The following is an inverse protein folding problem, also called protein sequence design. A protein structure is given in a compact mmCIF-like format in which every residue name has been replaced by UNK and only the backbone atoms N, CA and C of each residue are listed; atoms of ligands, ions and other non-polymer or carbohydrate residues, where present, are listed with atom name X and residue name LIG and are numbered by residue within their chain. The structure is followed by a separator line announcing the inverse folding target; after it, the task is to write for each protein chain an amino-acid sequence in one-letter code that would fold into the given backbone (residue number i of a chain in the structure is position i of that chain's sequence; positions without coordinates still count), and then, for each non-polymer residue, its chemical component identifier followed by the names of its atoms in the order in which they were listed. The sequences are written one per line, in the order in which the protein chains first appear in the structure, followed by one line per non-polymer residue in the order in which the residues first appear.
data_IF_863894472323
#
_entry.id   IF_863894472323
#
_cell.length_a   1.000
_cell.length_b   1.000
_cell.length_c   1.000
_cell.angle_alpha   90.00
_cell.angle_beta   90.00
_cell.angle_gamma   90.00
#
_symmetry.space_group_name_H-M   'P 1'
#
loop_
_entity.id
_entity.type
_entity.pdbx_description
1 polymer ?
#
# COMPACT_ATOMS: atom_id res chain seq x y z
N UNK A 1 -3.69 4.01 -7.13
CA UNK A 1 -3.51 2.71 -6.41
C UNK A 1 -4.88 2.28 -6.11
N UNK A 2 -5.91 2.86 -5.61
CA UNK A 2 -7.21 2.40 -5.19
C UNK A 2 -8.12 1.77 -6.51
N UNK A 3 -7.69 2.31 -7.64
CA UNK A 3 -8.44 2.48 -8.69
C UNK A 3 -7.32 0.28 -9.57
N UNK A 4 -6.49 0.42 -9.07
CA UNK A 4 -5.98 -0.44 -9.37
C UNK A 4 -6.00 -2.19 -8.52
N UNK A 5 -6.80 -1.11 -7.63
CA UNK A 5 -6.65 -2.10 -6.31
C UNK A 5 -8.50 -2.61 -6.52
N UNK A 6 -9.34 -1.60 -6.97
CA UNK A 6 -10.67 -2.28 -7.55
C UNK A 6 -11.05 -3.23 -8.32
N UNK A 7 -9.66 -2.91 -9.49
CA UNK A 7 -9.46 -3.62 -10.76
C UNK A 7 -9.27 -5.11 -10.01
N UNK A 8 -7.90 -5.34 -9.11
CA UNK A 8 -7.39 -6.73 -8.60
C UNK A 8 -8.82 -7.22 -7.83
N UNK A 9 -9.59 -7.09 -7.17
CA UNK A 9 -10.69 -7.33 -6.20
C UNK A 9 -12.07 -7.75 -7.41
N UNK A 10 -12.12 -6.91 -8.54
CA UNK A 10 -13.02 -7.83 -9.28
C UNK A 10 -12.52 -8.99 -9.81
N UNK A 11 -11.11 -9.09 -10.11
CA UNK A 11 -10.39 -10.52 -10.34
C UNK A 11 -10.79 -11.69 -9.40
N UNK A 12 -10.58 -11.34 -8.15
CA UNK A 12 -10.58 -12.21 -6.91
C UNK A 12 -12.27 -12.46 -6.42
N UNK A 13 -13.06 -11.72 -6.91
CA UNK A 13 -14.71 -12.49 -6.81
C UNK A 13 -14.97 -13.51 -7.32
N UNK A 14 -14.40 -13.81 -8.48
CA UNK A 14 -14.43 -14.78 -9.43
C UNK A 14 -13.93 -16.36 -8.75
N UNK A 15 -13.06 -16.38 -7.48
CA UNK A 15 -12.43 -17.25 -7.29
C UNK A 15 -13.03 -17.73 -5.73
N UNK A 16 -13.74 -16.88 -5.30
CA UNK A 16 -14.31 -17.17 -3.69
C UNK A 16 -15.59 -18.16 -3.81
N UNK A 17 -16.25 -18.35 -4.98
CA UNK A 17 -17.06 -19.31 -5.05
C UNK A 17 -17.03 -20.72 -4.66
N UNK A 18 -15.94 -20.86 -4.35
CA UNK A 18 -15.23 -22.51 -4.18
C UNK A 18 -14.53 -22.77 -2.39
N UNK A 19 -15.26 -22.23 -1.77
CA UNK A 19 -14.63 -23.48 -0.58
C UNK A 19 -15.50 -22.28 0.87
N UNK A 20 -16.50 -23.54 1.74
CA UNK A 20 -16.65 -23.04 2.87
C UNK A 20 -16.31 -23.60 3.90
N UNK A 21 -16.37 -22.66 4.61
CA UNK A 21 -16.38 -23.24 6.50
C UNK A 21 -15.60 -24.23 6.39
N UNK A 22 -14.42 -23.25 7.62
CA UNK A 22 -13.93 -24.42 8.77
C UNK A 22 -12.98 -23.51 9.70
N UNK A 23 -13.98 -23.78 11.06
CA UNK A 23 -13.38 -23.25 12.32
C UNK A 23 -11.85 -22.46 12.88
N UNK A 24 -12.17 -21.81 13.48
CA UNK A 24 -10.44 -21.49 14.67
C UNK A 24 -10.70 -22.54 15.64
N UNK A 25 -9.51 -22.46 16.22
CA UNK A 25 -8.93 -22.98 17.37
C UNK A 25 -7.29 -22.49 17.48
N UNK A 26 -6.71 -22.41 18.61
CA UNK A 26 -5.71 -21.67 19.15
C UNK A 26 -4.64 -22.08 18.79
N UNK A 27 -3.01 -21.41 19.26
CA UNK A 27 -1.94 -22.31 18.61
C UNK A 27 -1.07 -21.82 20.10
N UNK A 28 -1.21 -22.99 20.91
CA UNK A 28 0.03 -23.09 21.77
C UNK A 28 0.06 -24.44 22.09
N UNK A 29 0.54 -25.74 21.72
CA UNK A 29 1.34 -26.61 22.44
C UNK A 29 2.41 -27.79 21.22
N UNK A 30 2.69 -27.97 21.32
CA UNK A 30 3.78 -29.44 21.22
C UNK A 30 4.79 -28.88 20.22
N UNK A 31 5.85 -28.91 20.48
CA UNK A 31 7.33 -28.80 19.99
C UNK A 31 7.55 -30.02 20.52
N UNK A 32 8.56 -31.07 19.28
CA UNK A 32 8.98 -32.36 19.59
C UNK A 32 8.31 -33.39 19.95
N UNK A 33 8.22 -34.23 18.97
CA UNK A 33 8.09 -35.38 18.62
C UNK A 33 7.67 -36.38 17.41
N UNK A 34 8.24 -36.73 16.08
CA UNK A 34 7.91 -38.03 15.65
C UNK A 34 8.16 -37.23 13.90
N UNK A 35 8.92 -38.02 13.36
CA UNK A 35 9.32 -38.16 12.22
C UNK A 35 7.85 -38.75 11.22
N UNK A 36 6.82 -38.29 10.90
CA UNK A 36 6.33 -38.83 10.29
C UNK A 36 6.36 -38.81 8.62
N UNK A 37 6.71 -39.94 7.91
CA UNK A 37 6.88 -40.14 6.46
C UNK A 37 6.23 -39.10 5.19
N UNK A 38 7.38 -38.59 4.43
CA UNK A 38 6.18 -37.72 3.46
C UNK A 38 5.77 -38.80 2.80
N UNK A 39 4.30 -38.60 1.98
CA UNK A 39 3.93 -39.48 1.10
C UNK A 39 4.66 -39.61 -0.14
N UNK A 40 4.98 -40.53 -0.32
CA UNK A 40 6.22 -41.31 -1.60
C UNK A 40 5.26 -40.76 -2.61
N UNK A 41 6.45 -39.96 -3.63
CA UNK A 41 6.31 -39.31 -4.55
C UNK A 41 5.86 -40.70 -5.67
N UNK A 42 4.57 -40.50 -6.92
CA UNK A 42 4.67 -41.67 -7.48
C UNK A 42 5.66 -41.59 -8.72
N UNK A 43 6.40 -42.78 -8.61
CA UNK A 43 7.41 -42.73 -9.53
C UNK A 43 6.86 -42.71 -10.94
N UNK A 44 7.18 -41.80 -11.62
CA UNK A 44 7.02 -41.19 -13.22
C UNK A 44 7.83 -41.77 -14.17
N UNK A 45 7.63 -43.28 -14.74
CA UNK A 45 8.40 -43.62 -15.30
C UNK A 45 8.50 -42.86 -16.68
N UNK A 46 9.18 -43.00 -17.55
CA UNK A 46 9.64 -41.92 -18.79
C UNK A 46 8.65 -42.79 -19.52
N UNK A 47 7.99 -42.23 -20.73
CA UNK A 47 7.17 -42.65 -22.16
C UNK A 47 8.22 -43.57 -22.95
N UNK A 48 7.87 -44.76 -22.99
CA UNK A 48 8.73 -45.47 -23.87
C UNK A 48 9.19 -44.81 -25.31
N UNK A 49 8.77 -44.20 -25.94
CA UNK A 49 9.34 -43.47 -27.14
C UNK A 49 10.27 -42.29 -26.82
N UNK A 50 10.28 -42.30 -25.46
CA UNK A 50 12.40 -41.49 -24.90
C UNK A 50 13.26 -42.64 -24.78
N UNK A 51 13.33 -44.05 -24.62
CA UNK A 51 13.86 -44.50 -24.00
C UNK A 51 15.22 -44.57 -24.99
N UNK A 52 15.55 -44.47 -26.05
CA UNK A 52 16.16 -45.35 -27.16
C UNK A 52 16.93 -43.93 -27.58
N UNK A 53 16.31 -42.97 -28.05
CA UNK A 53 17.07 -41.72 -28.87
C UNK A 53 16.58 -40.55 -28.47
N UNK A 54 17.31 -40.03 -27.56
CA UNK A 54 16.82 -38.46 -26.94
C UNK A 54 17.45 -37.46 -28.00
N UNK A 55 17.36 -36.59 -28.93
CA UNK A 55 18.32 -35.72 -29.59
C UNK A 55 18.13 -34.46 -29.12
N UNK A 56 17.03 -33.77 -27.98
CA UNK A 56 16.83 -32.40 -27.73
C UNK A 56 16.22 -31.25 -29.26
N UNK A 57 15.22 -31.99 -29.54
CA UNK A 57 14.44 -31.89 -31.11
C UNK A 57 13.55 -31.08 -30.36
N UNK A 58 12.51 -29.98 -31.15
CA UNK A 58 11.75 -29.33 -30.16
C UNK A 58 10.47 -30.22 -30.11
N UNK A 59 9.93 -31.09 -31.38
CA UNK A 59 9.21 -32.12 -30.97
C UNK A 59 9.11 -32.81 -29.69
N UNK A 60 10.62 -33.45 -29.72
CA UNK A 60 10.67 -34.25 -28.30
C UNK A 60 10.54 -33.68 -27.18
N UNK A 61 10.82 -32.43 -27.09
CA UNK A 61 10.59 -31.61 -25.82
C UNK A 61 9.22 -31.37 -25.58
N UNK A 62 8.83 -30.86 -26.42
CA UNK A 62 7.24 -30.77 -26.57
C UNK A 62 6.68 -31.53 -26.38
N UNK A 63 6.69 -32.86 -26.33
CA UNK A 63 6.08 -34.21 -26.06
C UNK A 63 6.27 -34.46 -24.23
N UNK A 64 7.35 -34.35 -24.04
CA UNK A 64 7.99 -35.17 -22.73
C UNK A 64 7.26 -33.81 -21.73
N UNK A 65 7.08 -32.38 -22.48
CA UNK A 65 6.21 -31.45 -22.02
C UNK A 65 4.79 -31.59 -21.50
N UNK A 66 4.08 -31.86 -22.27
CA UNK A 66 3.05 -32.82 -22.22
C UNK A 66 2.73 -33.59 -21.51
N UNK A 67 3.83 -34.74 -21.87
CA UNK A 67 3.64 -36.30 -20.90
C UNK A 67 3.69 -36.12 -19.37
N UNK A 68 4.67 -34.56 -18.80
CA UNK A 68 4.89 -33.91 -18.15
C UNK A 68 3.47 -34.12 -17.38
N UNK A 69 3.12 -32.66 -17.90
CA UNK A 69 2.00 -32.17 -17.79
C UNK A 69 0.86 -33.20 -17.52
N UNK A 70 0.59 -33.82 -18.20
CA UNK A 70 -0.82 -35.06 -18.12
C UNK A 70 -0.51 -36.17 -17.06
N UNK A 71 0.56 -36.38 -16.71
CA UNK A 71 1.18 -37.43 -16.05
C UNK A 71 0.78 -36.98 -14.21
N UNK A 72 0.77 -35.51 -14.19
CA UNK A 72 0.21 -34.51 -13.17
C UNK A 72 -0.70 -34.30 -13.28
N UNK A 73 -1.46 -33.89 -13.94
CA UNK A 73 -2.69 -33.04 -14.34
C UNK A 73 -3.70 -33.90 -13.52
N UNK A 74 -3.60 -34.53 -12.79
CA UNK A 74 -4.45 -35.28 -11.78
C UNK A 74 -4.46 -34.62 -10.78
N UNK A 75 -3.31 -33.52 -10.54
CA UNK A 75 -3.44 -32.50 -9.14
C UNK A 75 -3.18 -31.36 -9.27
N UNK A 76 -4.68 -30.85 -9.32
CA UNK A 76 -5.07 -29.09 -9.23
C UNK A 76 -4.06 -28.50 -10.42
N UNK A 77 -5.60 -27.67 -10.83
CA UNK A 77 -4.97 -25.95 -11.41
C UNK A 77 -4.72 -25.22 -10.69
N UNK A 78 -3.81 -24.54 -10.82
CA UNK A 78 -3.56 -23.00 -9.90
C UNK A 78 -1.69 -23.59 -9.09
N UNK A 79 -0.74 -23.68 -9.88
CA UNK A 79 0.40 -23.44 -9.31
C UNK A 79 0.89 -21.94 -10.02
N UNK A 80 1.93 -21.23 -9.39
CA UNK A 80 2.17 -20.05 -9.28
C UNK A 80 3.79 -20.54 -10.30
N UNK A 81 3.84 -19.77 -11.44
CA UNK A 81 4.92 -19.85 -12.33
C UNK A 81 6.69 -20.38 -11.49
N UNK A 82 6.64 -19.96 -10.54
CA UNK A 82 7.98 -19.88 -9.60
C UNK A 82 8.03 -21.57 -8.96
N UNK A 83 7.09 -22.21 -8.51
CA UNK A 83 6.08 -23.59 -8.38
C UNK A 83 6.28 -24.41 -9.61
N UNK A 84 5.86 -24.14 -10.60
CA UNK A 84 5.50 -24.55 -12.21
C UNK A 84 6.97 -24.94 -12.39
N UNK A 85 7.70 -23.69 -12.41
CA UNK A 85 9.49 -23.36 -12.26
C UNK A 85 10.64 -24.92 -11.70
N UNK A 86 10.27 -24.77 -10.47
CA UNK A 86 10.94 -25.56 -9.57
C UNK A 86 10.62 -27.43 -10.14
N UNK A 87 9.34 -27.30 -10.36
CA UNK A 87 8.32 -28.82 -10.89
C UNK A 87 9.32 -29.22 -11.62
N UNK A 88 9.09 -28.30 -12.94
CA UNK A 88 9.59 -28.89 -14.00
C UNK A 88 11.43 -29.09 -13.94
N UNK A 89 12.01 -28.48 -12.95
CA UNK A 89 13.73 -28.89 -13.08
C UNK A 89 13.83 -29.83 -12.07
N UNK A 90 13.13 -30.46 -11.14
CA UNK A 90 13.40 -31.22 -10.47
C UNK A 90 12.43 -32.64 -11.04
N UNK A 91 11.80 -32.72 -11.78
CA UNK A 91 11.47 -34.25 -12.77
C UNK A 91 12.32 -34.00 -13.93
N UNK A 92 12.82 -32.92 -14.79
CA UNK A 92 14.44 -33.19 -15.45
C UNK A 92 15.58 -33.74 -14.95
N UNK A 93 15.55 -33.79 -13.70
CA UNK A 93 16.91 -33.72 -12.69
C UNK A 93 17.15 -35.48 -12.61
N UNK A 94 15.44 -35.86 -12.26
CA UNK A 94 15.48 -37.74 -12.22
C UNK A 94 15.43 -38.35 -13.65
N UNK A 95 15.50 -37.48 -14.69
CA UNK A 95 16.18 -38.56 -15.71
C UNK A 95 17.20 -39.05 -15.99
N UNK A 96 17.57 -40.43 -16.73
CA UNK A 96 18.98 -40.45 -16.88
C UNK A 96 19.30 -39.65 -18.24
N UNK A 97 19.58 -38.45 -17.98
CA UNK A 97 20.34 -37.83 -19.29
C UNK A 97 21.69 -37.04 -18.76
N UNK A 98 22.34 -37.21 -19.61
CA UNK A 98 23.93 -36.54 -19.92
C UNK A 98 23.73 -35.29 -18.78
N UNK A 99 24.80 -34.52 -18.00
CA UNK A 99 24.19 -33.21 -17.56
C UNK A 99 24.51 -31.96 -18.90
N UNK A 100 25.23 -32.61 -20.08
CA UNK A 100 24.99 -31.77 -21.15
C UNK A 100 23.90 -31.76 -22.09
N UNK A 101 23.25 -32.38 -21.88
CA UNK A 101 21.72 -32.05 -22.69
C UNK A 101 20.95 -31.87 -21.76
N UNK A 102 20.83 -32.06 -20.57
CA UNK A 102 20.16 -31.23 -19.46
C UNK A 102 19.67 -30.07 -19.84
N UNK A 103 21.36 -29.33 -19.74
CA UNK A 103 21.58 -27.94 -19.62
C UNK A 103 21.43 -27.02 -21.17
N UNK A 104 21.53 -28.08 -22.22
CA UNK A 104 20.82 -27.43 -23.94
C UNK A 104 19.25 -27.60 -23.48
N UNK A 105 18.55 -28.91 -22.90
CA UNK A 105 16.98 -28.34 -22.61
C UNK A 105 16.74 -26.91 -22.03
N UNK A 106 17.15 -26.86 -21.26
CA UNK A 106 17.04 -25.78 -20.33
C UNK A 106 16.99 -24.36 -20.99
N UNK A 107 18.67 -24.41 -21.92
CA UNK A 107 18.87 -23.26 -22.67
C UNK A 107 17.66 -23.00 -23.68
N UNK A 108 17.32 -24.06 -24.22
CA UNK A 108 16.33 -24.05 -25.24
C UNK A 108 14.68 -23.77 -24.73
N UNK A 109 14.60 -24.56 -23.71
CA UNK A 109 13.14 -23.89 -22.79
C UNK A 109 12.91 -21.97 -22.43
N UNK A 110 14.34 -21.48 -21.64
CA UNK A 110 14.48 -20.46 -21.53
C UNK A 110 14.51 -19.49 -22.97
N UNK A 111 15.27 -20.02 -24.06
CA UNK A 111 14.90 -19.13 -25.68
C UNK A 111 13.30 -19.04 -25.91
N UNK A 112 12.82 -20.48 -25.40
CA UNK A 112 11.63 -20.47 -26.22
C UNK A 112 10.24 -19.86 -25.26
N UNK A 113 10.86 -19.49 -24.02
CA UNK A 113 9.85 -18.81 -22.71
C UNK A 113 10.33 -17.24 -23.19
N UNK A 114 11.52 -17.08 -24.00
CA UNK A 114 11.63 -15.88 -24.23
C UNK A 114 11.14 -15.04 -25.77
N UNK A 115 11.00 -15.94 -26.78
CA UNK A 115 10.29 -15.80 -28.03
C UNK A 115 9.04 -15.58 -27.38
N UNK A 116 8.40 -16.43 -26.65
CA UNK A 116 6.78 -15.78 -26.19
C UNK A 116 6.56 -14.71 -25.56
N UNK A 117 7.67 -14.24 -24.95
CA UNK A 117 7.78 -12.49 -24.37
C UNK A 117 8.57 -11.74 -25.72
N UNK A 118 8.80 -12.01 -27.02
CA UNK A 118 9.28 -11.00 -28.08
C UNK A 118 8.12 -9.89 -28.00
N UNK A 119 8.37 -9.16 -27.14
CA UNK A 119 7.12 -7.57 -26.97
C UNK A 119 8.13 -6.64 -28.11
N UNK A 120 9.01 -7.07 -29.37
CA UNK A 120 9.47 -6.28 -30.19
C UNK A 120 8.51 -5.74 -31.27
N UNK A 121 6.73 -6.12 -31.16
CA UNK A 121 5.71 -5.76 -32.43
C UNK A 121 4.53 -5.63 -31.44
N UNK A 122 3.90 -5.57 -30.53
CA UNK A 122 2.71 -5.01 -30.05
C UNK A 122 2.97 -3.77 -28.50
N UNK A 123 2.82 -2.49 -29.58
CA UNK A 123 2.75 -1.17 -28.77
C UNK A 123 1.91 -1.11 -27.93
N UNK A 124 0.69 -1.96 -28.56
CA UNK A 124 -0.71 -1.75 -27.88
C UNK A 124 -1.81 -3.44 -28.29
N UNK A 125 -2.20 -3.74 -26.99
CA UNK A 125 -2.98 -5.05 -26.51
C UNK A 125 -4.48 -4.44 -26.84
N UNK A 126 -4.94 -4.59 -28.36
CA UNK A 126 -6.37 -4.24 -28.22
C UNK A 126 -7.31 -5.14 -27.13
N UNK A 127 -6.71 -5.97 -25.94
CA UNK A 127 -7.57 -6.94 -25.48
C UNK A 127 -7.74 -5.92 -24.14
N UNK A 128 -6.61 -4.98 -23.65
CA UNK A 128 -6.68 -4.10 -22.66
C UNK A 128 -7.00 -2.69 -23.24
N UNK A 129 -8.36 -2.67 -23.98
CA UNK A 129 -8.85 -1.07 -24.45
C UNK A 129 -9.52 -0.47 -23.38
N UNK A 130 -10.10 -1.11 -22.59
CA UNK A 130 -10.85 -0.63 -21.41
C UNK A 130 -9.97 -0.07 -20.54
N UNK A 131 -9.07 -0.69 -20.14
CA UNK A 131 -7.91 0.03 -19.28
C UNK A 131 -7.33 1.13 -19.62
N UNK A 132 -7.42 1.24 -21.19
CA UNK A 132 -6.46 2.65 -21.68
C UNK A 132 -7.53 3.82 -22.03
N UNK A 133 -8.88 3.45 -21.91
CA UNK A 133 -10.08 4.33 -22.53
C UNK A 133 -10.33 5.06 -20.66
N UNK A 134 -10.00 4.34 -19.86
CA UNK A 134 -10.41 4.60 -18.30
C UNK A 134 -9.21 5.45 -18.07
N UNK A 135 -7.99 5.17 -18.52
CA UNK A 135 -6.67 5.65 -17.89
C UNK A 135 -6.94 7.05 -18.65
N UNK A 136 -7.21 7.13 -20.03
CA UNK A 136 -7.32 8.50 -21.06
C UNK A 136 -8.24 9.08 -20.31
N UNK A 137 -9.63 8.63 -19.40
CA UNK A 137 -10.42 9.58 -18.80
C UNK A 137 -9.85 9.71 -17.73
N UNK A 138 -9.37 9.08 -16.89
CA UNK A 138 -8.76 9.63 -15.60
C UNK A 138 -7.76 10.93 -15.85
N UNK A 139 -7.15 10.93 -16.50
CA UNK A 139 -5.97 11.87 -17.36
C UNK A 139 -6.60 13.24 -17.46
N UNK A 140 -7.82 12.84 -18.29
CA UNK A 140 -8.42 13.96 -19.40
C UNK A 140 -9.29 14.81 -18.03
N UNK A 141 -9.72 13.91 -16.77
CA UNK A 141 -10.35 14.62 -15.71
C UNK A 141 -9.68 15.09 -14.72
N UNK A 142 -8.13 14.87 -14.47
CA UNK A 142 -6.94 15.54 -13.95
C UNK A 142 -6.81 16.81 -14.53
N UNK A 143 -6.56 16.41 -15.63
CA UNK A 143 -5.79 17.53 -16.62
C UNK A 143 -7.16 18.99 -16.73
N UNK A 144 -8.29 18.66 -17.06
CA UNK A 144 -9.30 19.23 -16.76
C UNK A 144 -9.41 20.12 -14.97
N UNK A 145 -9.30 19.76 -14.51
CA UNK A 145 -10.00 20.14 -13.13
C UNK A 145 -8.32 21.00 -12.65
N UNK A 146 -7.38 20.34 -12.99
CA UNK A 146 -5.97 21.36 -12.75
C UNK A 146 -5.79 22.44 -13.68
N UNK A 147 -6.34 22.86 -14.87
CA UNK A 147 -6.23 23.53 -16.04
C UNK A 147 -7.29 24.53 -15.36
N UNK A 148 -9.02 23.98 -14.49
CA UNK A 148 -9.52 25.04 -14.04
C UNK A 148 -9.14 25.50 -12.71
N UNK A 149 -8.03 24.99 -11.81
CA UNK A 149 -8.07 24.90 -10.68
C UNK A 149 -6.68 26.39 -10.93
N UNK A 150 -5.47 25.77 -11.82
CA UNK A 150 -4.87 27.24 -12.30
C UNK A 150 -5.59 28.75 -12.79
N UNK A 151 -6.33 28.93 -13.22
CA UNK A 151 -7.16 29.31 -13.48
C UNK A 151 -7.95 30.58 -12.22
N UNK A 152 -7.87 30.02 -11.14
CA UNK A 152 -8.38 30.51 -9.79
C UNK A 152 -10.18 30.31 -9.86
N UNK A 153 -10.31 29.29 -9.95
CA UNK A 153 -11.71 29.29 -10.11
C UNK A 153 -11.85 27.92 -8.56
N UNK A 154 -12.27 29.05 -7.65
CA UNK A 154 -12.83 28.05 -6.79
C UNK A 154 -13.26 26.54 -6.63
N UNK A 155 -12.31 25.62 -6.52
CA UNK A 155 -12.70 23.84 -6.33
C UNK A 155 -13.26 23.92 -4.84
N UNK A 156 -14.38 23.46 -5.30
CA UNK A 156 -15.13 22.39 -3.81
C UNK A 156 -14.86 21.42 -3.09
N UNK A 157 -14.21 21.26 -2.35
CA UNK A 157 -13.46 20.00 -1.79
C UNK A 157 -13.99 20.18 -0.70
N UNK A 158 -14.45 19.17 -0.53
CA UNK A 158 -15.33 18.44 1.18
C UNK A 158 -14.53 18.53 1.91
N UNK A 159 -14.76 19.09 3.28
CA UNK A 159 -14.10 19.50 4.58
C UNK A 159 -13.98 18.38 4.89
N UNK A 160 -12.58 18.13 5.58
CA UNK A 160 -12.09 16.85 6.02
C UNK A 160 -11.90 17.29 7.75
N UNK A 161 -12.50 16.93 8.61
CA UNK A 161 -12.73 17.10 9.84
C UNK A 161 -11.56 17.43 10.61
N UNK A 162 -10.64 16.56 10.27
CA UNK A 162 -9.42 16.25 11.31
C UNK A 162 -8.80 17.06 10.97
N UNK A 163 -8.41 18.17 9.90
CA UNK A 163 -7.84 19.32 8.64
C UNK A 163 -8.08 20.32 9.64
N UNK A 164 -9.37 20.56 10.05
CA UNK A 164 -10.40 21.90 10.14
C UNK A 164 -9.89 21.80 11.88
N UNK A 165 -9.60 20.62 12.29
CA UNK A 165 -9.25 20.88 13.64
C UNK A 165 -7.77 21.16 14.37
N UNK A 166 -6.78 20.97 13.06
CA UNK A 166 -5.67 21.18 13.61
C UNK A 166 -5.36 23.02 14.27
N UNK A 167 -5.98 23.80 13.51
CA UNK A 167 -5.62 25.18 13.76
C UNK A 167 -6.13 25.82 15.15
N UNK A 168 -7.53 24.55 15.65
CA UNK A 168 -8.11 24.65 17.07
C UNK A 168 -6.79 24.32 17.87
N UNK A 169 -6.67 22.75 17.62
CA UNK A 169 -5.69 22.54 18.33
C UNK A 169 -4.66 22.96 18.75
N UNK A 170 -3.61 23.37 18.18
CA UNK A 170 -2.70 24.37 18.14
C UNK A 170 -3.12 25.89 19.13
N UNK A 171 -3.96 26.21 18.98
CA UNK A 171 -4.67 27.44 19.48
C UNK A 171 -5.03 27.25 20.99
N UNK A 172 -5.27 26.13 21.69
CA UNK A 172 -5.68 25.29 22.69
C UNK A 172 -4.46 24.97 23.24
N UNK A 173 -3.87 24.86 22.58
CA UNK A 173 -1.74 24.67 23.15
C UNK A 173 -1.64 25.65 23.46
N UNK A 174 -1.17 27.03 22.70
CA UNK A 174 -1.31 28.39 22.73
C UNK A 174 -1.85 28.76 24.31
N UNK A 175 -2.90 28.54 24.67
CA UNK A 175 -3.93 29.51 25.03
C UNK A 175 -3.82 28.38 26.80
N UNK A 176 -3.55 26.99 26.67
CA UNK A 176 -3.16 26.72 27.71
C UNK A 176 -1.28 26.56 28.21
N UNK A 177 -0.54 27.64 27.18
CA UNK A 177 0.77 27.21 27.49
C UNK A 177 1.81 26.04 27.74
N UNK A 178 0.56 24.79 26.62
CA UNK A 178 1.31 23.33 26.45
C UNK A 178 2.21 23.36 25.36
N UNK A 179 3.22 22.42 25.32
CA UNK A 179 4.00 21.93 24.00
C UNK A 179 2.48 21.53 23.12
N UNK A 180 2.79 21.44 21.71
CA UNK A 180 2.26 20.63 20.96
C UNK A 180 3.54 19.55 20.54
N UNK A 181 2.91 17.93 20.47
CA UNK A 181 3.32 16.76 19.54
C UNK A 181 3.30 16.29 18.72
N UNK A 182 4.07 16.14 17.79
CA UNK A 182 3.68 15.64 16.75
C UNK A 182 4.56 14.40 16.35
N UNK A 183 4.18 13.32 15.85
CA UNK A 183 4.74 12.27 15.89
C UNK A 183 4.27 11.64 14.31
N UNK A 184 5.40 11.75 13.09
CA UNK A 184 5.76 11.42 11.99
C UNK A 184 5.37 9.63 11.44
N UNK A 185 4.64 8.98 12.07
CA UNK A 185 4.91 7.50 12.25
C UNK A 185 6.06 7.12 12.52
N UNK A 186 6.16 5.58 12.32
CA UNK A 186 6.87 4.79 12.77
C UNK A 186 7.81 4.50 11.63
N UNK A 187 7.81 5.00 10.08
CA UNK A 187 8.39 4.10 8.73
C UNK A 187 9.32 5.27 8.35
N UNK A 188 10.44 5.13 7.60
CA UNK A 188 11.09 6.13 7.00
C UNK A 188 10.53 7.01 5.13
N UNK A 189 11.53 7.99 5.24
CA UNK A 189 10.99 8.52 4.42
C UNK A 189 10.63 7.65 2.87
N UNK A 190 10.61 6.97 2.97
CA UNK A 190 10.83 5.79 1.82
C UNK A 190 8.80 5.26 1.08
N UNK A 191 8.25 5.30 2.59
CA UNK A 191 7.35 5.56 2.78
C UNK A 191 6.14 6.81 2.38
N UNK A 192 4.92 6.64 1.81
CA UNK A 192 3.83 7.62 1.38
C UNK A 192 3.61 8.31 2.27
N UNK A 193 3.26 7.78 3.36
CA UNK A 193 2.26 7.95 4.42
C UNK A 193 3.37 8.70 5.59
N UNK A 194 4.84 8.17 5.58
CA UNK A 194 5.26 9.37 6.32
C UNK A 194 5.94 10.50 6.14
N UNK A 195 5.84 10.56 4.22
CA UNK A 195 5.64 12.01 3.38
C UNK A 195 4.52 12.51 4.08
N UNK A 196 3.68 12.30 3.79
CA UNK A 196 2.55 12.70 3.91
C UNK A 196 2.27 13.59 5.05
N UNK A 197 3.03 12.71 6.47
CA UNK A 197 2.73 13.28 7.75
C UNK A 197 3.45 13.93 7.96
N UNK A 198 4.90 14.66 7.31
CA UNK A 198 5.73 15.16 7.43
C UNK A 198 5.53 16.68 6.19
N UNK A 199 4.70 16.59 5.37
CA UNK A 199 4.38 17.85 4.74
C UNK A 199 3.06 18.30 6.04
N UNK A 200 2.17 17.16 6.33
CA UNK A 200 1.26 18.13 7.65
C UNK A 200 1.72 18.74 8.48
N UNK A 201 3.25 17.78 8.72
CA UNK A 201 4.31 18.95 9.94
C UNK A 201 4.42 20.08 10.05
N UNK A 202 4.71 20.41 8.25
CA UNK A 202 4.89 21.67 8.16
C UNK A 202 4.09 22.87 8.27
N UNK A 203 2.70 22.26 8.07
CA UNK A 203 1.51 23.27 8.30
C UNK A 203 1.35 23.30 9.81
N UNK A 204 1.71 22.43 11.19
CA UNK A 204 1.58 22.31 11.96
C UNK A 204 2.85 23.63 12.53
N UNK A 205 3.53 23.41 12.21
CA UNK A 205 5.22 24.33 12.40
C UNK A 205 5.21 25.23 11.88
N UNK A 206 4.10 25.50 10.91
CA UNK A 206 3.88 27.65 10.39
C UNK A 206 2.81 27.57 11.58
N UNK A 207 2.14 27.36 12.04
CA UNK A 207 0.53 27.86 12.89
C UNK A 207 1.32 27.63 14.41
N UNK A 208 2.30 26.42 14.59
CA UNK A 208 3.09 26.76 16.08
C UNK A 208 3.79 28.05 15.83
N UNK A 209 4.07 28.44 15.43
CA UNK A 209 5.71 29.36 15.14
C UNK A 209 4.41 30.90 14.94
N UNK A 210 3.31 30.86 14.65
CA UNK A 210 2.70 32.25 14.63
C UNK A 210 1.90 32.41 15.90
N UNK A 211 1.98 31.21 16.65
CA UNK A 211 1.23 31.23 17.44
C UNK A 211 2.19 31.50 19.00
N UNK A 212 3.68 31.19 18.51
CA UNK A 212 4.76 31.04 19.52
C UNK A 212 4.42 29.85 20.36
N UNK A 213 4.30 28.64 20.05
CA UNK A 213 4.04 27.29 20.64
C UNK A 213 5.07 26.54 20.67
N UNK A 214 5.97 26.12 21.87
CA UNK A 214 6.29 24.55 21.39
C UNK A 214 6.02 23.70 20.74
N UNK A 215 6.80 23.05 19.98
CA UNK A 215 6.48 21.88 18.84
C UNK A 215 7.43 20.93 19.26
N UNK A 216 6.99 19.79 20.05
CA UNK A 216 7.88 18.55 19.97
C UNK A 216 7.79 17.34 18.93
N UNK A 217 8.47 17.32 18.61
CA UNK A 217 8.60 15.78 17.36
C UNK A 217 9.76 14.96 17.56
N UNK A 218 9.07 14.14 18.53
CA UNK A 218 9.96 12.76 18.46
C UNK A 218 10.04 12.21 17.07
N UNK A 219 10.91 11.50 17.23
CA UNK A 219 11.36 10.53 15.47
C UNK A 219 11.58 9.41 15.77
N UNK A 220 11.47 8.10 14.87
CA UNK A 220 12.29 6.96 15.24
C UNK A 220 12.91 6.72 14.14
N UNK A 221 13.09 7.17 13.25
CA UNK A 221 14.00 7.45 11.82
C UNK A 221 14.96 8.46 11.70
N UNK A 222 16.01 8.52 11.76
CA UNK A 222 17.19 9.38 11.61
C UNK A 222 17.20 10.27 10.12
N UNK A 223 16.50 9.79 9.11
CA UNK A 223 16.12 10.54 8.21
C UNK A 223 15.18 11.34 7.80
N UNK A 224 13.67 10.73 8.70
CA UNK A 224 12.76 11.89 9.20
C UNK A 224 13.11 12.31 10.02
N UNK A 225 14.14 12.51 10.73
CA UNK A 225 14.16 13.46 11.91
C UNK A 225 14.66 14.83 11.30
N UNK A 226 16.21 14.18 10.23
CA UNK A 226 16.51 15.46 9.67
C UNK A 226 15.55 16.20 8.37
N UNK A 227 14.44 15.17 7.64
CA UNK A 227 13.69 16.03 7.18
C UNK A 227 12.67 17.05 7.74
N UNK A 228 11.91 16.51 9.26
CA UNK A 228 11.85 17.28 10.00
C UNK A 228 11.91 18.21 10.54
N UNK A 229 13.55 18.40 10.96
CA UNK A 229 13.90 19.57 11.12
C UNK A 229 14.06 20.60 9.89
N UNK A 230 14.00 20.22 8.52
CA UNK A 230 14.44 20.98 7.47
C UNK A 230 13.06 21.82 7.83
N UNK A 231 11.78 20.95 7.30
CA UNK A 231 10.37 21.25 6.94
C UNK A 231 9.78 22.29 8.04
N UNK A 232 10.12 22.07 9.29
CA UNK A 232 9.78 23.06 10.39
C UNK A 232 10.92 24.25 10.61
N UNK A 233 11.86 24.13 9.99
CA UNK A 233 13.24 25.65 10.37
C UNK A 233 12.44 26.45 8.90
N UNK A 234 12.30 25.81 7.92
CA UNK A 234 11.28 26.49 6.29
C UNK A 234 10.43 27.09 7.10
N UNK A 235 9.20 26.22 7.66
CA UNK A 235 7.88 27.21 8.26
C UNK A 235 8.22 28.02 9.28
N UNK A 236 9.09 28.03 10.07
CA UNK A 236 9.69 29.27 10.82
C UNK A 236 10.15 30.52 10.10
N UNK A 237 10.84 30.06 9.30
CA UNK A 237 11.38 31.18 8.45
C UNK A 237 10.41 31.86 7.74
N UNK A 238 9.40 31.15 7.24
CA UNK A 238 8.22 31.56 6.15
C UNK A 238 7.16 32.64 7.01
N UNK A 239 7.43 32.51 8.51
CA UNK A 239 6.35 32.48 9.62
C UNK A 239 7.50 34.45 10.27
N UNK A 240 8.68 34.20 9.67
CA UNK A 240 9.26 35.21 9.94
C UNK A 240 10.06 35.17 11.62
N UNK A 241 9.40 33.97 12.29
CA UNK A 241 10.18 33.28 13.76
C UNK A 241 11.21 32.47 13.80
N UNK A 242 11.85 32.63 12.80
CA UNK A 242 13.61 31.37 12.98
C UNK A 242 14.04 31.45 14.29
N UNK A 243 14.06 32.93 14.81
CA UNK A 243 14.97 32.93 16.11
C UNK A 243 14.16 31.67 16.88
N UNK A 244 12.90 31.59 17.57
CA UNK A 244 12.38 30.71 17.82
C UNK A 244 12.55 29.09 17.93
N UNK A 245 13.27 28.82 16.42
CA UNK A 245 13.20 27.35 16.03
C UNK A 245 14.18 27.12 17.00
N UNK A 246 13.84 25.77 17.43
CA UNK A 246 14.38 24.55 18.29
C UNK A 246 14.81 22.93 17.73
N UNK A 247 15.95 23.04 16.71
CA UNK A 247 15.91 21.93 16.40
C UNK A 247 16.06 20.86 17.36
N UNK A 248 16.82 21.00 19.10
CA UNK A 248 16.50 19.88 19.77
C UNK A 248 14.96 19.23 20.08
N UNK A 249 14.17 20.00 19.60
CA UNK A 249 12.58 19.46 19.88
C UNK A 249 12.56 18.42 18.96
N UNK A 250 13.21 18.24 17.55
CA UNK A 250 12.80 17.41 16.54
C UNK A 250 14.34 16.63 16.81
N UNK A 251 14.07 15.23 17.20
CA UNK A 251 15.12 14.52 17.85
C UNK A 251 14.73 12.79 17.23
N UNK A 252 15.60 12.11 16.92
CA UNK A 252 15.88 10.91 16.90
C UNK A 252 15.65 9.78 18.54
N UNK A 253 15.16 9.07 18.18
CA UNK A 253 15.00 8.55 20.06
C UNK A 253 15.49 6.87 19.56
N UNK A 254 15.23 6.36 19.15
CA UNK A 254 15.45 4.66 18.83
C UNK A 254 15.19 4.31 17.40
N UNK A 255 15.38 3.31 16.97
CA UNK A 255 14.30 2.61 16.21
C UNK A 255 13.91 1.76 16.51
N UNK A 256 13.94 0.83 18.28
CA UNK A 256 12.82 0.55 18.58
C UNK A 256 11.43 0.63 18.42
N UNK A 257 10.97 -0.05 17.76
CA UNK A 257 9.39 0.53 18.38
C UNK A 257 9.10 0.40 19.14
N UNK A 258 8.95 -0.21 20.45
CA UNK A 258 8.26 0.10 21.45
C UNK A 258 9.07 0.65 22.37
N UNK A 259 10.13 0.59 22.10
CA UNK A 259 11.26 1.85 22.67
C UNK A 259 11.29 3.00 22.45
N UNK A 260 10.37 3.35 21.59
CA UNK A 260 10.66 4.35 20.82
C UNK A 260 8.94 5.27 21.55
N UNK A 261 7.97 4.23 21.60
CA UNK A 261 6.83 4.62 22.26
C UNK A 261 6.86 5.20 23.59
N UNK A 262 7.82 4.30 24.38
CA UNK A 262 7.85 4.28 26.07
C UNK A 262 9.01 5.69 25.91
N UNK A 263 9.53 6.11 24.80
CA UNK A 263 9.88 7.55 25.08
C UNK A 263 9.48 8.31 24.84
N UNK A 264 8.10 8.23 23.60
CA UNK A 264 7.59 9.07 23.47
C UNK A 264 6.52 9.41 24.58
N UNK A 265 5.78 8.30 25.33
CA UNK A 265 4.89 8.58 26.61
C UNK A 265 5.63 9.14 27.61
N UNK A 266 6.68 8.83 27.76
CA UNK A 266 7.54 9.80 28.84
C UNK A 266 7.96 11.29 28.18
N UNK A 267 7.87 11.27 27.26
CA UNK A 267 7.73 12.64 26.77
C UNK A 267 6.19 13.45 26.92
N UNK A 268 5.21 13.10 26.96
CA UNK A 268 3.44 13.14 27.13
C UNK A 268 3.53 13.49 28.92
N UNK A 269 4.37 12.46 29.41
CA UNK A 269 3.93 12.11 30.80
C UNK A 269 4.75 13.61 31.51
N UNK A 270 6.09 13.88 31.41
CA UNK A 270 6.51 15.14 31.45
C UNK A 270 6.88 16.49 30.93
N UNK A 271 5.75 16.36 29.79
CA UNK A 271 6.04 17.77 28.71
C UNK A 271 4.11 18.42 28.87
N UNK A 272 3.41 17.09 28.98
CA UNK A 272 2.14 17.36 29.38
C UNK A 272 1.23 18.11 28.35
N UNK A 273 1.74 18.12 27.02
CA UNK A 273 0.88 18.50 25.45
C UNK A 273 -0.02 18.77 25.50
N UNK A 274 -0.66 19.94 25.49
CA UNK A 274 -1.98 20.20 24.95
C UNK A 274 -2.98 19.51 23.61
N UNK A 275 -1.89 19.57 22.70
CA UNK A 275 -2.14 18.48 21.49
C UNK A 275 -1.18 17.51 21.19
N UNK A 276 -1.91 16.49 20.77
CA UNK A 276 -1.16 15.66 19.95
C UNK A 276 -1.52 14.70 18.57
N UNK A 277 -0.56 14.94 17.57
CA UNK A 277 -0.79 14.77 16.16
C UNK A 277 -0.11 13.38 15.94
N UNK A 278 -0.86 12.37 15.41
CA UNK A 278 -0.13 11.14 15.02
C UNK A 278 -0.38 11.01 13.40
N UNK A 279 0.48 11.16 12.75
CA UNK A 279 0.47 11.06 11.25
C UNK A 279 1.20 10.60 10.31
N UNK A 280 0.96 9.50 10.05
CA UNK A 280 2.17 8.55 9.16
C UNK A 280 1.36 7.18 8.80
N UNK A 281 2.33 6.04 9.40
CA UNK A 281 2.41 4.78 9.94
C UNK A 281 2.49 3.93 11.41
N UNK A 282 1.51 3.46 11.44
CA UNK A 282 1.36 3.22 12.44
C UNK A 282 0.75 1.67 12.87
N UNK A 283 1.10 0.82 14.22
CA UNK A 283 0.38 -0.75 14.34
C UNK A 283 0.10 -0.29 15.76
N UNK A 284 0.73 -1.50 16.34
CA UNK A 284 0.45 -1.86 17.91
C UNK A 284 0.67 -0.88 18.94
N UNK A 285 1.50 0.29 18.33
CA UNK A 285 1.27 1.49 19.30
C UNK A 285 0.35 2.55 19.40
N UNK A 286 -0.53 2.97 18.24
CA UNK A 286 -1.49 3.70 18.12
C UNK A 286 -2.64 3.82 19.16
N UNK A 287 -2.63 2.56 20.22
CA UNK A 287 -3.58 2.70 21.32
C UNK A 287 -2.61 2.98 22.34
N UNK A 288 -1.55 2.79 22.15
CA UNK A 288 -0.47 3.17 23.44
C UNK A 288 -0.44 4.88 23.96
N UNK A 289 -0.08 4.92 22.73
CA UNK A 289 0.13 6.84 22.28
C UNK A 289 -1.00 7.50 22.56
N UNK A 290 -2.45 6.87 21.87
CA UNK A 290 -3.55 7.53 21.94
C UNK A 290 -3.83 7.47 23.41
N UNK A 291 -3.78 6.09 24.01
CA UNK A 291 -4.27 6.56 26.05
C UNK A 291 -3.98 7.02 26.78
N UNK A 292 -2.05 7.08 26.26
CA UNK A 292 -1.24 7.71 27.25
C UNK A 292 -1.69 9.71 26.67
N UNK A 293 -1.72 9.81 25.87
CA UNK A 293 -2.55 11.63 24.89
C UNK A 293 -3.71 11.44 26.05
N UNK A 294 -4.94 10.73 25.35
CA UNK A 294 -6.08 10.84 26.97
C UNK A 294 -5.83 11.38 28.02
N UNK A 295 -4.60 10.28 28.71
CA UNK A 295 -4.50 10.29 30.10
C UNK A 295 -4.11 11.96 30.50
N UNK A 296 -3.14 11.89 29.64
CA UNK A 296 -2.95 13.72 30.02
C UNK A 296 -3.49 15.12 29.70
N UNK A 297 -4.83 14.15 28.77
CA UNK A 297 -5.84 15.69 28.72
C UNK A 297 -5.47 16.38 27.31
N UNK A 298 -4.63 15.59 26.17
CA UNK A 298 -4.67 16.16 25.19
C UNK A 298 -5.75 15.90 23.92
N UNK A 299 -5.92 16.94 23.42
CA UNK A 299 -6.76 16.69 22.25
C UNK A 299 -5.59 15.67 21.37
N UNK A 300 -6.46 14.78 20.60
CA UNK A 300 -5.86 13.84 19.45
C UNK A 300 -6.58 13.75 18.31
N UNK A 301 -5.38 14.36 17.23
CA UNK A 301 -5.53 13.90 15.58
C UNK A 301 -4.90 13.17 14.82
N UNK A 302 -5.02 12.33 14.54
CA UNK A 302 -4.73 10.60 13.93
C UNK A 302 -4.74 11.11 12.83
N UNK A 303 -4.42 10.26 12.15
CA UNK A 303 -4.35 9.81 10.61
C UNK A 303 -3.47 8.79 10.01
N UNK A 304 -3.80 7.51 9.85
CA UNK A 304 -3.18 6.49 8.87
C UNK A 304 -3.87 5.83 7.73
N UNK A 305 -2.84 5.32 6.45
CA UNK A 305 -3.14 4.08 5.96
C UNK A 305 -3.58 3.02 5.83
N UNK A 306 -3.32 2.75 7.12
CA UNK A 306 -2.97 1.32 7.83
C UNK A 306 -4.57 0.49 8.28
N UNK A 307 -5.16 0.06 7.10
CA UNK A 307 -6.87 -0.09 7.70
C UNK A 307 -6.93 -0.85 9.10
N UNK A 308 -5.83 -1.71 9.11
CA UNK A 308 -5.98 -2.30 10.14
C UNK A 308 -6.25 -1.75 11.39
N UNK A 309 -5.22 -0.41 11.90
CA UNK A 309 -5.36 0.39 12.69
C UNK A 309 -5.75 1.83 12.69
N UNK A 310 -6.90 2.18 12.01
CA UNK A 310 -7.80 2.67 11.63
C UNK A 310 -9.10 3.07 12.82
N UNK A 311 -9.60 1.62 13.24
CA UNK A 311 -10.35 1.39 14.01
C UNK A 311 -9.95 2.25 15.64
N UNK A 312 -8.77 1.66 15.83
CA UNK A 312 -8.07 2.28 16.85
C UNK A 312 -7.67 3.65 17.32
N UNK A 313 -7.87 4.29 15.95
CA UNK A 313 -7.64 5.94 16.28
C UNK A 313 -8.65 6.40 15.91
N UNK A 314 -10.01 6.47 15.66
CA UNK A 314 -11.32 6.24 15.86
C UNK A 314 -11.87 6.19 17.13
N UNK A 315 -11.76 5.10 17.78
CA UNK A 315 -11.91 4.78 18.56
C UNK A 315 -11.19 5.74 19.92
N UNK A 316 -9.64 6.07 19.79
CA UNK A 316 -8.85 6.68 20.68
C UNK A 316 -8.83 8.39 20.87
N UNK A 317 -8.96 8.63 19.43
CA UNK A 317 -8.67 10.25 19.06
C UNK A 317 -9.77 11.22 18.86
N UNK A 318 -9.65 12.14 19.00
CA UNK A 318 -10.83 13.31 18.73
C UNK A 318 -11.30 13.34 17.36
N UNK A 319 -9.71 13.13 16.16
CA UNK A 319 -10.51 13.18 15.03
C UNK A 319 -9.50 12.14 14.29
N UNK A 320 -9.91 11.52 13.55
CA UNK A 320 -8.90 10.58 12.34
C UNK A 320 -9.02 10.99 10.97
N UNK A 321 -8.08 10.97 10.49
CA UNK A 321 -8.28 10.93 9.43
C UNK A 321 -8.25 9.27 8.81
N UNK A 322 -8.75 9.23 7.66
CA UNK A 322 -9.07 7.87 7.29
C UNK A 322 -8.26 7.56 5.99
N UNK A 323 -7.62 6.85 5.14
CA UNK A 323 -6.47 6.44 4.74
C UNK A 323 -6.37 7.89 3.39
N UNK A 324 -6.96 7.93 2.34
CA UNK A 324 -7.03 8.89 1.50
C UNK A 324 -7.24 9.88 2.72
N UNK A 325 -7.31 10.05 3.14
CA UNK A 325 -7.79 11.85 3.77
C UNK A 325 -6.40 12.14 3.82
N UNK A 326 -5.68 10.88 4.70
CA UNK A 326 -4.23 11.45 5.05
C UNK A 326 -3.18 11.95 3.60
N UNK A 327 -3.54 11.60 2.44
CA UNK A 327 -2.92 11.94 1.29
C UNK A 327 -3.58 12.86 1.11
N UNK A 328 -4.68 13.22 0.87
CA UNK A 328 -5.21 14.62 0.44
C UNK A 328 -4.83 16.04 1.31
N UNK A 329 -4.44 15.87 2.41
CA UNK A 329 -3.84 16.94 3.55
C UNK A 329 -3.10 18.13 3.08
N UNK A 330 -2.34 17.66 2.27
CA UNK A 330 -1.27 18.91 1.84
C UNK A 330 -2.18 19.49 0.88
N UNK A 331 -2.96 18.96 -0.22
CA UNK A 331 -3.40 19.43 -0.91
C UNK A 331 -4.70 20.90 -0.41
N UNK A 332 -5.32 20.46 0.64
CA UNK A 332 -6.44 20.56 1.72
C UNK A 332 -5.54 21.67 2.18
N UNK A 333 -4.44 21.95 2.91
CA UNK A 333 -3.81 22.70 4.33
C UNK A 333 -2.75 24.04 2.81
N UNK A 334 -2.07 23.25 1.74
CA UNK A 334 -1.67 24.38 0.73
C UNK A 334 -2.32 25.31 0.16
N UNK A 335 -3.31 24.33 -0.66
CA UNK A 335 -3.89 24.99 -1.67
C UNK A 335 -3.59 25.08 -2.84
N UNK A 336 -2.72 24.28 -2.79
CA UNK A 336 -1.77 24.50 -4.39
C UNK A 336 -2.43 24.10 -5.68
N UNK A 337 -2.76 24.83 -6.64
CA UNK A 337 -3.86 24.05 -7.40
C UNK A 337 -3.55 22.55 -8.16
N UNK A 338 -1.93 22.85 -8.36
CA UNK A 338 -2.14 21.32 -9.05
C UNK A 338 -2.29 19.89 -8.25
N UNK A 339 -2.20 20.27 -7.08
CA UNK A 339 -2.48 19.26 -5.44
C UNK A 339 -4.48 19.21 -5.78
N UNK A 340 -4.30 20.53 -5.70
CA UNK A 340 -5.88 20.43 -5.57
C UNK A 340 -6.81 19.88 -6.54
N UNK A 341 -6.28 20.27 -8.07
CA UNK A 341 -6.54 19.79 -9.03
C UNK A 341 -6.61 18.03 -9.27
N UNK A 342 -5.81 17.42 -9.37
CA UNK A 342 -5.40 16.24 -8.94
C UNK A 342 -6.74 15.65 -7.94
N UNK A 343 -6.76 15.98 -7.28
CA UNK A 343 -7.21 15.25 -5.78
C UNK A 343 -8.78 15.32 -6.52
N UNK A 344 -9.24 16.38 -6.91
CA UNK A 344 -10.89 16.72 -7.63
C UNK A 344 -11.14 15.73 -8.66
N UNK A 345 -9.92 15.92 -9.50
CA UNK A 345 -10.07 15.04 -10.81
C UNK A 345 -10.06 13.49 -10.27
N UNK A 346 -9.06 13.12 -9.22
CA UNK A 346 -9.62 11.75 -8.84
C UNK A 346 -10.99 11.55 -8.09
N UNK A 347 -11.53 12.54 -7.36
CA UNK A 347 -12.29 12.13 -6.80
C UNK A 347 -13.72 11.91 -7.91
N UNK A 348 -13.50 12.55 -8.58
CA UNK A 348 -14.44 12.51 -9.87
C UNK A 348 -14.56 11.25 -10.45
N UNK A 349 -12.98 10.86 -10.62
CA UNK A 349 -12.69 9.41 -11.50
C UNK A 349 -13.59 8.40 -10.84
N UNK A 350 -13.49 8.58 -9.86
CA UNK A 350 -13.83 7.15 -8.44
C UNK A 350 -15.70 7.19 -8.42
N UNK A 351 -16.11 8.87 -8.38
CA UNK A 351 -17.59 8.90 -8.91
C UNK A 351 -18.17 8.12 -10.13
N UNK A 352 -17.51 8.42 -11.01
CA UNK A 352 -17.81 8.28 -12.08
C UNK A 352 -17.55 6.22 -12.43
N UNK A 353 -16.49 5.85 -12.04
CA UNK A 353 -16.03 3.91 -11.31
C UNK A 353 -17.33 3.34 -10.39
N UNK A 354 -18.05 4.07 -9.76
CA UNK A 354 -19.02 3.86 -8.84
C UNK A 354 -20.11 3.98 -9.66
N UNK A 355 -20.44 4.84 -10.35
CA UNK A 355 -21.53 4.41 -11.44
C UNK A 355 -21.76 3.30 -12.32
N UNK A 356 -20.62 3.39 -12.90
CA UNK A 356 -19.94 2.04 -14.12
C UNK A 356 -20.45 0.79 -12.98
N UNK A 357 -20.03 0.69 -11.92
CA UNK A 357 -20.18 -0.69 -11.30
C UNK A 357 -21.52 -0.24 -10.62
N UNK A 358 -22.53 0.51 -10.65
CA UNK A 358 -23.70 0.08 -9.81
C UNK A 358 -24.56 -0.29 -11.35
N UNK A 359 -24.52 0.49 -12.25
CA UNK A 359 -25.06 -0.04 -14.08
C UNK A 359 -24.41 -1.36 -14.37
N UNK A 360 -23.38 -1.90 -13.99
CA UNK A 360 -22.49 -2.96 -14.23
C UNK A 360 -23.28 -4.20 -13.66
N UNK A 361 -23.78 -3.80 -12.11
CA UNK A 361 -24.50 -4.58 -11.13
C UNK A 361 -25.91 -4.85 -11.96
N UNK A 362 -26.77 -3.88 -12.43
CA UNK A 362 -28.35 -3.60 -12.81
C UNK A 362 -28.59 -4.52 -14.08
N UNK A 363 -27.39 -3.95 -15.15
CA UNK A 363 -27.11 -4.45 -16.30
C UNK A 363 -27.27 -6.58 -16.30
N UNK A 364 -26.45 -6.57 -15.55
CA UNK A 364 -26.46 -7.93 -15.21
C UNK A 364 -27.20 -8.99 -14.06
N UNK A 365 -27.99 -7.99 -13.43
CA UNK A 365 -29.32 -8.22 -12.82
C UNK A 365 -30.25 -8.69 -14.10
N UNK A 366 -30.53 -8.14 -14.92
CA UNK A 366 -31.63 -7.74 -15.66
C UNK A 366 -31.25 -8.87 -16.74
N UNK A 367 -29.70 -9.65 -16.66
CA UNK A 367 -29.44 -10.37 -18.30
C UNK A 367 -28.67 -10.18 -18.85
N UNK A 368 -28.47 -8.91 -18.77
CA UNK A 368 -27.62 -7.62 -20.06
C UNK A 368 -26.02 -7.89 -20.22
N UNK A 369 -25.87 -9.17 -20.31
CA UNK A 369 -24.10 -9.29 -19.96
C UNK A 369 -23.16 -9.11 -20.98
N UNK A 370 -23.41 -8.03 -21.88
CA UNK A 370 -22.55 -7.28 -22.56
C UNK A 370 -22.09 -6.82 -22.34
N UNK A 371 -22.22 -5.90 -21.33
CA UNK A 371 -21.19 -4.61 -20.57
C UNK A 371 -20.32 -5.49 -19.70
N UNK A 372 -20.67 -6.24 -18.85
CA UNK A 372 -19.83 -7.20 -17.94
C UNK A 372 -18.43 -7.96 -18.84
N UNK A 373 -19.19 -8.33 -20.00
CA UNK A 373 -18.14 -9.14 -21.12
C UNK A 373 -17.30 -8.02 -21.80
N UNK A 374 -17.35 -7.08 -21.71
CA UNK A 374 -16.17 -5.82 -21.96
C UNK A 374 -15.15 -5.39 -21.11
N UNK A 375 -15.70 -5.97 -19.40
CA UNK A 375 -14.34 -5.92 -18.50
C UNK A 375 -13.72 -7.07 -18.21
N UNK A 376 -13.94 -8.41 -18.68
CA UNK A 376 -13.74 -9.62 -19.00
C UNK A 376 -12.29 -9.76 -19.75
N UNK A 377 -11.20 -9.15 -19.97
CA UNK A 377 -10.11 -9.15 -20.30
C UNK A 377 -9.53 -10.74 -20.24
N UNK A 378 -9.88 -11.41 -21.26
CA UNK A 378 -9.39 -12.86 -21.86
C UNK A 378 -7.66 -12.81 -22.11
#
# INVERSE_FOLDING_TARGET
MFVLLAFSLLFAAGAARATGEAALENPQTAEVTAAAAAPAEPDIEAPAELKIDYNGSPEQIKTLCEHVLKARALASKDLEETEARALVMDSLAQLPIEKLTLAQVYVHAVALGEKRFDMSHNYFNPKRSNVLIAGILLLSFIGYFTYHARQGKDMFIRKIAGLSAIDEAVGRATEMGKPVLFVPGIYDMDDIQTIAGVSILGHVAKKTAEYETNLLVPCTRSLVMSTSQEVVREAYLKAGRIDSFKAENIRYLTDDQFGYVAGVDGIMMREKPAANFYLGVFFAESLILAETGHHVGAIQIAGTAMVHQIPFFVAACDYTLIGEELFAASAYLTREPMQLGTLKGQDVGKFLIIIVIVLGIVLETCGITFFSNWFITH
#
